data_IF_794980894747
#
_entry.id   IF_794980894747
#
_cell.length_a   1.000
_cell.length_b   1.000
_cell.length_c   1.000
_cell.angle_alpha   90.00
_cell.angle_beta   90.00
_cell.angle_gamma   90.00
#
_symmetry.space_group_name_H-M   'P 1'
#
loop_
_entity.id
_entity.type
_entity.pdbx_description
1 polymer ?
#
# COMPACT_ATOMS: atom_id res chain seq x y z
N UNK A 1 52.03 40.41 -7.33
CA UNK A 1 53.21 41.52 -6.74
C UNK A 1 52.29 42.41 -5.66
N UNK A 2 52.59 42.88 -4.95
CA UNK A 2 52.37 44.37 -4.04
C UNK A 2 50.95 45.23 -4.41
N UNK A 3 50.60 46.05 -3.59
CA UNK A 3 50.69 45.91 -1.68
C UNK A 3 49.28 46.61 -1.54
N UNK A 4 48.64 46.87 -0.08
CA UNK A 4 48.82 47.49 0.62
C UNK A 4 48.57 48.97 0.72
N UNK A 5 47.46 49.44 1.20
CA UNK A 5 47.49 50.98 2.31
C UNK A 5 46.04 50.76 2.65
N UNK A 6 45.64 50.38 4.38
CA UNK A 6 45.57 50.84 5.48
C UNK A 6 45.18 52.69 5.03
N UNK A 7 44.88 53.82 6.25
CA UNK A 7 44.51 53.51 7.55
C UNK A 7 42.73 54.28 7.25
N UNK A 8 42.27 55.17 8.48
CA UNK A 8 42.42 54.90 9.47
C UNK A 8 40.94 54.76 10.92
N UNK A 9 40.97 53.87 12.04
CA UNK A 9 40.26 53.88 13.03
C UNK A 9 39.57 55.21 13.54
N UNK A 10 37.94 54.96 13.80
CA UNK A 10 37.66 56.67 14.90
C UNK A 10 36.62 55.48 15.98
N UNK A 11 37.67 56.05 17.11
CA UNK A 11 37.30 55.64 18.53
C UNK A 11 35.54 55.25 19.03
N UNK A 12 35.69 54.14 19.69
CA UNK A 12 34.25 53.90 20.50
C UNK A 12 34.34 55.28 22.10
N UNK A 13 33.60 54.74 22.78
CA UNK A 13 33.04 54.29 23.77
C UNK A 13 32.13 53.73 24.75
N UNK A 14 32.61 52.72 25.29
CA UNK A 14 32.23 51.65 25.77
C UNK A 14 31.68 52.06 27.82
N UNK A 15 30.93 51.80 28.24
CA UNK A 15 29.63 50.78 28.14
C UNK A 15 28.54 51.19 29.41
N UNK A 16 27.55 51.45 29.62
CA UNK A 16 26.70 50.96 30.22
C UNK A 16 25.70 49.45 30.90
N UNK A 17 25.86 49.18 31.62
CA UNK A 17 25.23 47.90 31.85
C UNK A 17 24.99 47.93 33.19
N UNK A 18 23.68 46.73 34.05
CA UNK A 18 22.65 46.03 33.74
C UNK A 18 21.63 46.35 34.53
N UNK A 19 20.54 45.70 33.70
CA UNK A 19 19.05 45.55 34.77
C UNK A 19 18.70 44.28 33.56
N UNK A 20 18.17 43.13 34.17
CA UNK A 20 17.41 42.00 33.62
C UNK A 20 16.44 42.05 35.08
N UNK A 21 15.49 41.42 34.90
CA UNK A 21 14.49 41.44 33.42
C UNK A 21 12.84 41.11 34.01
N UNK A 22 11.49 41.51 33.43
CA UNK A 22 10.57 41.42 34.03
C UNK A 22 10.05 40.74 32.56
N UNK A 23 9.77 39.46 33.08
CA UNK A 23 8.67 38.38 32.62
C UNK A 23 6.89 39.17 32.90
N UNK A 24 6.78 39.18 32.05
CA UNK A 24 4.95 39.73 31.88
C UNK A 24 4.00 38.55 32.21
N UNK A 25 4.10 38.33 33.20
CA UNK A 25 3.05 36.63 33.59
C UNK A 25 1.53 37.77 33.97
N UNK A 26 0.50 37.36 32.70
CA UNK A 26 -0.90 38.01 32.80
C UNK A 26 -1.27 36.88 33.20
N UNK A 27 -1.75 37.06 35.16
CA UNK A 27 -2.54 36.39 35.84
C UNK A 27 -3.76 36.69 35.84
N UNK A 28 -5.08 36.44 35.38
CA UNK A 28 -6.47 36.47 35.58
C UNK A 28 -6.76 36.35 36.70
N UNK A 29 -6.95 36.13 37.88
CA UNK A 29 -7.35 36.10 39.45
C UNK A 29 -9.14 35.95 39.03
N UNK A 30 -9.96 35.22 39.03
CA UNK A 30 -11.07 35.49 39.51
C UNK A 30 -11.77 34.28 40.51
N UNK A 31 -11.94 34.86 41.25
CA UNK A 31 -12.46 34.02 42.46
C UNK A 31 -14.30 34.17 42.55
N UNK A 32 -14.44 33.29 42.87
CA UNK A 32 -16.05 32.47 43.29
C UNK A 32 -17.16 33.32 42.80
N UNK A 33 -18.41 32.50 42.96
CA UNK A 33 -18.94 31.45 43.92
C UNK A 33 -18.70 30.13 43.31
N UNK A 34 -18.53 28.79 44.01
CA UNK A 34 -18.74 27.30 44.08
C UNK A 34 -20.33 27.10 43.85
N UNK A 35 -20.98 26.65 43.00
CA UNK A 35 -22.29 26.07 42.68
C UNK A 35 -22.43 24.85 42.32
N UNK A 36 -22.23 24.01 42.85
CA UNK A 36 -22.88 22.80 42.46
C UNK A 36 -23.70 21.84 41.40
N UNK A 37 -23.38 21.94 40.32
CA UNK A 37 -24.42 21.24 39.27
C UNK A 37 -23.83 20.75 38.12
N UNK A 38 -23.91 19.47 38.32
CA UNK A 38 -23.19 18.37 37.10
C UNK A 38 -24.23 18.68 35.70
N UNK A 39 -23.04 19.55 34.80
CA UNK A 39 -23.64 19.59 33.95
C UNK A 39 -22.28 18.59 32.87
N UNK A 40 -22.40 17.60 33.07
CA UNK A 40 -21.96 16.45 31.74
C UNK A 40 -21.53 16.98 30.54
N UNK A 41 -20.91 17.89 29.76
CA UNK A 41 -21.23 18.25 28.63
C UNK A 41 -20.23 17.26 27.89
N UNK A 42 -21.55 16.38 27.19
CA UNK A 42 -21.16 15.31 26.61
C UNK A 42 -20.15 15.97 25.36
N UNK A 43 -19.02 16.38 25.20
CA UNK A 43 -17.92 16.70 24.46
C UNK A 43 -18.27 15.30 23.28
N UNK A 44 -18.67 16.40 21.81
CA UNK A 44 -19.33 15.71 20.52
C UNK A 44 -18.02 14.73 20.05
N UNK A 45 -17.42 14.02 21.22
CA UNK A 45 -16.16 13.10 20.73
C UNK A 45 -15.30 13.40 19.54
N UNK A 46 -15.53 14.55 18.64
CA UNK A 46 -14.40 14.72 17.61
C UNK A 46 -12.84 15.33 18.40
N UNK A 47 -11.68 14.51 17.55
CA UNK A 47 -10.75 14.64 18.03
C UNK A 47 -9.71 15.48 16.37
N UNK A 48 -9.60 16.74 17.45
CA UNK A 48 -8.99 18.01 16.55
C UNK A 48 -7.59 17.89 16.59
N UNK A 49 -7.43 18.20 15.15
CA UNK A 49 -6.11 18.24 14.71
C UNK A 49 -5.38 19.49 14.71
N UNK A 50 -4.09 19.02 15.27
CA UNK A 50 -3.17 20.67 15.89
C UNK A 50 -3.03 20.77 13.72
N UNK A 51 -3.23 22.21 13.25
CA UNK A 51 -3.37 22.30 12.26
C UNK A 51 -1.83 23.91 11.65
N UNK A 52 -0.79 23.05 11.20
CA UNK A 52 0.02 23.90 10.99
C UNK A 52 -0.02 23.79 9.24
N UNK A 53 0.72 25.03 8.47
CA UNK A 53 0.83 25.38 6.69
C UNK A 53 2.00 25.21 7.10
N UNK A 54 2.87 25.30 6.07
CA UNK A 54 4.23 25.01 5.51
C UNK A 54 4.53 24.83 4.13
N UNK A 55 4.67 25.70 3.32
CA UNK A 55 4.74 26.13 2.01
C UNK A 55 3.54 25.52 1.21
N UNK A 56 2.37 26.72 1.72
CA UNK A 56 1.33 26.34 1.21
C UNK A 56 0.03 24.96 1.27
N UNK A 57 1.11 23.70 2.28
CA UNK A 57 0.05 22.88 2.47
C UNK A 57 0.04 22.73 3.87
N UNK A 58 -1.16 22.49 4.20
CA UNK A 58 -1.55 22.22 5.41
C UNK A 58 -1.17 20.96 5.98
N UNK A 59 -0.68 20.95 7.27
CA UNK A 59 -0.54 19.55 7.75
C UNK A 59 -1.59 19.47 9.22
N UNK A 60 -2.11 18.54 9.18
CA UNK A 60 -2.80 17.92 10.23
C UNK A 60 -2.27 16.79 11.60
N UNK A 61 -2.03 17.43 12.42
CA UNK A 61 -1.00 16.28 13.40
C UNK A 61 -2.23 15.87 14.54
N UNK A 62 -2.28 15.23 14.92
CA UNK A 62 -3.15 14.26 15.59
C UNK A 62 -2.05 13.90 16.54
N UNK A 63 -2.49 13.39 18.48
CA UNK A 63 -1.85 13.25 19.26
C UNK A 63 -1.64 11.25 19.39
N UNK A 64 -0.58 11.11 20.10
CA UNK A 64 -0.84 9.46 20.36
C UNK A 64 -2.14 9.12 21.17
N UNK A 65 -2.83 9.84 21.86
CA UNK A 65 -4.25 9.42 22.06
C UNK A 65 -5.13 8.41 21.43
N UNK A 66 -5.55 7.54 21.92
CA UNK A 66 -6.68 6.73 20.80
C UNK A 66 -7.71 7.67 20.42
N UNK A 67 -8.08 7.46 19.35
CA UNK A 67 -9.22 8.52 18.33
C UNK A 67 -10.97 7.72 19.26
N UNK A 68 -11.77 8.04 18.90
CA UNK A 68 -13.21 7.43 18.90
C UNK A 68 -13.07 6.19 18.75
N UNK A 69 -13.08 5.18 19.58
CA UNK A 69 -13.54 4.09 18.95
C UNK A 69 -14.86 3.92 18.47
N UNK A 70 -14.77 3.35 17.34
CA UNK A 70 -15.81 3.11 16.76
C UNK A 70 -16.68 1.44 16.93
N UNK A 71 -17.67 1.61 17.60
CA UNK A 71 -18.13 0.69 17.97
C UNK A 71 -19.19 -0.24 16.82
N UNK A 72 -18.15 -0.97 15.51
CA UNK A 72 -18.66 -1.53 14.19
C UNK A 72 -18.07 -3.10 14.70
N UNK A 73 -19.23 -3.92 14.25
CA UNK A 73 -18.64 -5.48 14.37
C UNK A 73 -18.96 -6.41 13.23
N UNK A 74 -18.84 -7.20 12.75
CA UNK A 74 -18.99 -7.84 11.82
C UNK A 74 -19.46 -9.55 11.61
N UNK A 75 -20.02 -9.23 10.30
CA UNK A 75 -21.26 -10.27 10.33
C UNK A 75 -20.45 -11.60 9.37
N UNK A 76 -19.89 -12.61 9.43
CA UNK A 76 -19.82 -13.41 7.91
C UNK A 76 -20.91 -13.67 7.00
N UNK A 77 -21.32 -13.19 5.70
CA UNK A 77 -21.89 -13.66 4.79
C UNK A 77 -22.03 -14.31 3.84
N UNK A 78 -20.72 -14.87 3.35
CA UNK A 78 -20.06 -15.67 2.98
C UNK A 78 -18.80 -16.16 3.05
N UNK A 79 -18.03 -17.72 2.85
CA UNK A 79 -16.83 -17.92 2.83
C UNK A 79 -17.01 -18.67 1.54
N UNK A 80 -15.79 -18.54 0.50
CA UNK A 80 -15.60 -18.09 -0.64
C UNK A 80 -13.72 -19.16 -0.49
N UNK A 81 -13.86 -20.46 -1.24
CA UNK A 81 -12.54 -21.26 -0.83
C UNK A 81 -12.49 -21.99 -0.29
N UNK A 82 -12.37 -23.39 -0.54
CA UNK A 82 -12.09 -24.71 0.09
C UNK A 82 -11.33 -25.35 -0.61
N UNK A 83 -10.58 -26.44 -0.18
CA UNK A 83 -9.58 -27.53 -0.83
C UNK A 83 -10.64 -28.55 -2.03
N UNK A 84 -11.73 -28.74 -0.85
CA UNK A 84 -12.47 -29.97 -1.41
C UNK A 84 -14.03 -29.53 -2.06
N UNK A 85 -14.19 -28.39 -2.47
CA UNK A 85 -15.18 -27.66 -2.61
C UNK A 85 -14.77 -27.96 -4.81
N UNK A 86 -16.17 -27.63 -5.51
CA UNK A 86 -15.81 -27.77 -6.69
C UNK A 86 -15.25 -26.56 -7.14
N UNK A 87 -14.64 -27.00 -8.78
CA UNK A 87 -13.51 -25.99 -9.03
C UNK A 87 -13.84 -24.50 -9.10
N UNK A 88 -15.29 -23.63 -8.91
CA UNK A 88 -15.64 -22.62 -8.88
C UNK A 88 -15.24 -21.43 -7.43
N UNK A 89 -14.57 -22.94 -6.33
CA UNK A 89 -14.92 -22.04 -5.03
C UNK A 89 -12.83 -22.92 -4.58
N UNK A 90 -12.17 -23.41 -6.00
CA UNK A 90 -10.97 -23.63 -5.35
C UNK A 90 -10.03 -22.31 -6.31
N UNK A 91 -9.25 -21.87 -5.01
CA UNK A 91 -7.96 -20.77 -5.32
C UNK A 91 -7.01 -21.29 -5.23
N UNK A 92 -6.03 -21.71 -6.57
CA UNK A 92 -4.72 -22.05 -6.74
C UNK A 92 -3.62 -20.46 -6.26
N UNK A 93 -4.18 -19.47 -6.61
CA UNK A 93 -3.22 -17.98 -6.12
C UNK A 93 -3.96 -16.87 -5.87
N UNK A 94 -4.84 -16.14 -5.08
CA UNK A 94 -5.44 -15.14 -4.72
C UNK A 94 -4.76 -14.08 -3.93
N UNK A 95 -5.16 -12.50 -4.18
CA UNK A 95 -4.06 -11.97 -3.58
C UNK A 95 -5.15 -10.84 -3.14
N UNK A 96 -4.61 -9.81 -2.12
CA UNK A 96 -5.29 -8.53 -2.05
C UNK A 96 -5.76 -7.94 -3.14
N UNK A 97 -4.89 -7.35 -3.97
CA UNK A 97 -5.05 -6.43 -5.12
C UNK A 97 -5.15 -7.54 -6.03
N UNK A 98 -6.12 -8.53 -6.25
CA UNK A 98 -6.52 -9.55 -6.97
C UNK A 98 -8.44 -9.62 -6.40
N UNK A 99 -8.63 -8.90 -5.77
CA UNK A 99 -10.41 -8.40 -5.01
C UNK A 99 -10.77 -7.09 -6.17
N UNK A 100 -12.02 -7.35 -6.20
CA UNK A 100 -12.76 -6.22 -6.90
C UNK A 100 -14.64 -6.50 -6.56
N UNK A 101 -15.08 -5.06 -6.89
CA UNK A 101 -16.42 -5.41 -6.54
C UNK A 101 -16.80 -4.26 -7.18
N UNK A 102 -18.64 -5.18 -7.92
CA UNK A 102 -18.99 -3.57 -8.52
C UNK A 102 -19.88 -3.09 -7.74
N UNK A 103 -20.70 -2.39 -8.26
CA UNK A 103 -22.22 -1.48 -7.81
C UNK A 103 -23.29 -2.55 -7.60
N UNK A 104 -23.32 -3.40 -8.20
CA UNK A 104 -24.39 -4.44 -7.73
C UNK A 104 -23.90 -5.15 -6.56
N UNK A 105 -22.87 -5.33 -5.96
CA UNK A 105 -22.09 -5.92 -5.04
C UNK A 105 -21.65 -7.53 -5.25
N UNK A 106 -21.52 -7.58 -6.60
CA UNK A 106 -20.67 -8.81 -6.91
C UNK A 106 -19.12 -8.39 -6.84
N UNK A 107 -18.82 -9.60 -6.15
CA UNK A 107 -17.12 -9.96 -5.93
C UNK A 107 -16.41 -10.80 -7.05
N UNK A 108 -15.52 -9.83 -7.75
CA UNK A 108 -14.40 -11.04 -8.32
C UNK A 108 -12.89 -10.69 -7.97
N UNK A 109 -12.82 -12.09 -8.35
CA UNK A 109 -11.54 -12.97 -7.53
C UNK A 109 -10.40 -13.30 -8.56
N UNK A 110 -9.36 -12.41 -8.92
CA UNK A 110 -8.37 -13.26 -9.84
C UNK A 110 -7.64 -14.54 -8.82
N UNK A 111 -7.60 -15.40 -9.43
CA UNK A 111 -7.02 -16.91 -9.90
C UNK A 111 -5.75 -16.47 -10.31
N UNK A 112 -4.92 -15.66 -9.76
CA UNK A 112 -3.53 -16.02 -10.74
C UNK A 112 -3.02 -17.08 -11.62
N UNK A 113 -2.64 -18.19 -10.26
CA UNK A 113 -2.58 -19.33 -11.17
C UNK A 113 -3.46 -20.04 -11.89
N UNK A 114 -4.59 -19.80 -11.33
CA UNK A 114 -5.69 -20.92 -12.55
C UNK A 114 -5.88 -20.07 -13.81
N UNK A 115 -5.57 -18.51 -14.29
CA UNK A 115 -5.48 -17.50 -15.21
C UNK A 115 -6.82 -17.56 -15.41
N UNK A 116 -7.66 -17.35 -14.48
CA UNK A 116 -9.07 -17.08 -14.23
C UNK A 116 -9.46 -15.93 -13.55
N UNK A 117 -10.78 -15.11 -13.75
CA UNK A 117 -11.04 -14.22 -12.67
C UNK A 117 -12.86 -15.06 -12.17
N UNK A 118 -13.01 -14.89 -11.39
CA UNK A 118 -14.32 -15.89 -10.64
C UNK A 118 -15.43 -14.34 -10.31
N UNK A 119 -16.57 -14.74 -11.33
CA UNK A 119 -17.29 -13.63 -10.54
C UNK A 119 -18.12 -14.27 -9.77
N UNK A 120 -18.62 -13.46 -8.24
CA UNK A 120 -19.87 -14.30 -7.59
C UNK A 120 -20.44 -13.15 -7.29
N UNK A 121 -21.86 -13.77 -7.03
CA UNK A 121 -23.06 -12.85 -6.56
C UNK A 121 -22.73 -12.28 -4.86
N UNK A 122 -23.64 -10.96 -4.39
CA UNK A 122 -23.48 -10.80 -3.49
C UNK A 122 -23.52 -11.76 -1.91
N UNK A 123 -24.30 -12.78 -2.60
CA UNK A 123 -24.48 -14.12 -0.92
C UNK A 123 -23.47 -15.12 -1.22
N UNK A 124 -22.27 -14.74 -2.24
CA UNK A 124 -21.69 -15.59 -2.82
C UNK A 124 -21.44 -17.30 -3.53
N UNK A 125 -22.90 -16.94 -4.45
CA UNK A 125 -22.89 -17.59 -5.37
C UNK A 125 -21.74 -17.70 -6.54
N UNK A 126 -21.34 -18.43 -7.17
CA UNK A 126 -20.24 -18.04 -8.61
C UNK A 126 -21.52 -17.99 -9.25
N UNK A 127 -21.12 -17.15 -10.40
CA UNK A 127 -22.25 -16.76 -11.45
C UNK A 127 -21.57 -16.83 -12.90
N UNK A 128 -20.05 -16.24 -13.17
CA UNK A 128 -19.42 -16.78 -14.44
C UNK A 128 -17.80 -16.61 -13.73
N UNK A 129 -17.46 -17.51 -15.20
CA UNK A 129 -15.70 -17.54 -15.04
C UNK A 129 -15.11 -16.46 -16.27
N UNK A 130 -14.09 -15.70 -15.87
CA UNK A 130 -13.54 -15.44 -17.16
C UNK A 130 -12.22 -15.36 -17.72
N UNK A 131 -11.67 -15.75 -18.92
CA UNK A 131 -10.00 -15.74 -18.80
C UNK A 131 -9.83 -17.83 -18.65
N UNK A 132 -8.57 -17.64 -19.66
CA UNK A 132 -7.85 -19.23 -19.34
C UNK A 132 -6.58 -18.60 -19.55
N UNK A 133 -5.64 -19.78 -19.69
CA UNK A 133 -4.47 -19.80 -19.77
C UNK A 133 -4.56 -19.44 -21.56
N UNK A 134 -3.30 -18.31 -22.19
CA UNK A 134 -2.72 -18.46 -23.16
C UNK A 134 -2.57 -16.75 -23.64
N UNK A 135 -2.88 -16.78 -24.76
CA UNK A 135 -2.23 -15.07 -24.98
C UNK A 135 -3.24 -14.20 -25.97
N UNK A 136 -4.29 -14.95 -26.57
CA UNK A 136 -5.35 -14.35 -26.86
C UNK A 136 -6.14 -13.93 -26.52
N UNK A 137 -6.86 -13.17 -27.14
CA UNK A 137 -8.05 -11.84 -26.80
C UNK A 137 -8.88 -12.68 -25.44
N UNK A 138 -8.70 -12.22 -24.30
CA UNK A 138 -9.67 -12.26 -23.07
C UNK A 138 -8.64 -13.80 -22.35
N UNK A 139 -7.34 -14.16 -23.01
CA UNK A 139 -6.69 -15.23 -22.28
C UNK A 139 -5.33 -14.43 -21.59
N UNK A 140 -4.99 -15.36 -20.29
CA UNK A 140 -4.00 -14.56 -19.31
C UNK A 140 -2.98 -15.35 -19.14
N UNK A 141 -1.84 -14.89 -19.13
CA UNK A 141 -0.44 -15.71 -18.63
C UNK A 141 0.31 -15.17 -17.52
N UNK A 142 0.34 -14.37 -16.89
CA UNK A 142 0.64 -13.68 -15.31
C UNK A 142 -0.57 -12.28 -15.10
N UNK A 143 -1.42 -12.83 -14.85
CA UNK A 143 -2.31 -11.76 -14.31
C UNK A 143 -1.92 -11.52 -12.78
N UNK A 144 -1.81 -10.37 -12.77
CA UNK A 144 -1.29 -10.10 -11.18
C UNK A 144 -1.67 -9.76 -10.17
N UNK A 145 -3.30 -8.35 -11.17
CA UNK A 145 -3.56 -7.95 -9.56
C UNK A 145 -4.86 -7.72 -10.74
N UNK A 146 -6.19 -7.05 -10.37
CA UNK A 146 -7.43 -7.11 -11.09
C UNK A 146 -8.21 -5.42 -10.07
N UNK A 147 -8.93 -4.21 -11.02
CA UNK A 147 -9.65 -3.72 -10.74
C UNK A 147 -11.10 -3.74 -11.32
N UNK A 148 -12.34 -3.55 -10.77
CA UNK A 148 -13.55 -3.21 -11.35
C UNK A 148 -13.71 -1.73 -11.95
N UNK A 149 -14.01 -1.35 -13.42
CA UNK A 149 -14.39 0.22 -13.79
C UNK A 149 -15.33 0.15 -14.02
N UNK A 150 -16.02 1.47 -14.56
CA UNK A 150 -17.14 1.60 -14.95
C UNK A 150 -17.68 0.99 -15.93
N UNK A 151 -18.57 0.43 -15.87
CA UNK A 151 -19.63 -0.10 -16.89
C UNK A 151 -19.12 -2.52 -16.82
N UNK A 152 -19.39 -1.77 -15.70
CA UNK A 152 -18.63 -3.48 -15.14
C UNK A 152 -17.60 -4.39 -15.87
N UNK A 153 -16.94 -3.64 -15.96
CA UNK A 153 -15.47 -4.35 -16.84
C UNK A 153 -14.65 -4.17 -15.63
N UNK A 154 -14.13 -5.73 -15.76
CA UNK A 154 -12.94 -6.04 -15.20
C UNK A 154 -12.18 -5.79 -15.71
N UNK A 155 -10.96 -5.54 -14.91
CA UNK A 155 -9.46 -4.61 -15.53
C UNK A 155 -8.28 -5.55 -14.91
N UNK A 156 -7.73 -6.22 -15.36
CA UNK A 156 -6.51 -7.18 -15.03
C UNK A 156 -5.48 -6.49 -16.01
N UNK A 157 -4.10 -6.54 -14.98
CA UNK A 157 -2.50 -6.18 -14.85
C UNK A 157 -2.05 -7.81 -15.64
N UNK A 158 -1.77 -8.10 -16.73
CA UNK A 158 -1.22 -9.05 -16.89
C UNK A 158 -0.01 -9.40 -17.75
N UNK A 159 0.74 -9.61 -16.79
CA UNK A 159 2.09 -9.42 -16.71
C UNK A 159 3.41 -9.55 -17.92
N UNK A 160 2.66 -11.39 -18.22
CA UNK A 160 3.31 -11.93 -19.16
C UNK A 160 3.03 -11.60 -20.58
N UNK A 161 1.95 -11.01 -21.05
CA UNK A 161 1.49 -10.77 -21.55
C UNK A 161 1.58 -8.82 -22.06
N UNK A 162 1.99 -8.38 -20.94
CA UNK A 162 2.93 -7.24 -20.84
C UNK A 162 1.09 -6.24 -21.62
N UNK A 163 0.50 -6.28 -21.26
CA UNK A 163 -0.87 -5.55 -21.27
C UNK A 163 -1.68 -5.17 -19.89
N UNK A 164 -2.78 -4.79 -19.89
CA UNK A 164 -3.96 -4.40 -19.47
C UNK A 164 -4.97 -5.16 -20.31
N UNK A 165 -5.90 -5.86 -19.69
CA UNK A 165 -6.67 -6.80 -20.19
C UNK A 165 -8.14 -6.38 -19.89
N UNK A 166 -9.17 -5.84 -20.36
CA UNK A 166 -10.78 -5.66 -20.19
C UNK A 166 -11.38 -6.61 -20.02
N UNK A 167 -12.10 -6.95 -19.05
CA UNK A 167 -12.98 -8.05 -19.48
C UNK A 167 -14.60 -7.88 -19.23
N UNK A 168 -14.74 -7.58 -19.99
CA UNK A 168 -16.86 -7.41 -19.71
C UNK A 168 -17.22 -8.44 -18.79
N UNK A 169 -18.20 -7.94 -18.07
CA UNK A 169 -19.27 -8.98 -17.21
C UNK A 169 -20.54 -9.49 -17.96
N UNK A 170 -21.08 -8.46 -18.48
CA UNK A 170 -22.31 -8.99 -19.23
C UNK A 170 -22.01 -9.44 -20.53
N UNK A 171 -21.16 -10.35 -20.59
CA UNK A 171 -20.92 -10.59 -22.26
C UNK A 171 -20.22 -9.52 -23.39
N UNK A 172 -19.30 -9.49 -24.10
CA UNK A 172 -18.66 -8.50 -24.80
C UNK A 172 -16.93 -8.85 -25.29
N UNK A 173 -16.34 -8.44 -25.92
CA UNK A 173 -15.34 -9.06 -26.76
C UNK A 173 -14.57 -8.57 -25.78
N UNK A 174 -13.49 -9.14 -25.38
CA UNK A 174 -12.07 -8.63 -24.10
C UNK A 174 -11.31 -7.24 -25.02
N UNK A 175 -11.05 -6.44 -24.32
CA UNK A 175 -10.03 -5.42 -24.27
C UNK A 175 -8.73 -5.69 -23.95
N UNK A 176 -7.71 -5.27 -24.88
CA UNK A 176 -6.20 -5.19 -24.71
C UNK A 176 -5.42 -4.51 -25.11
N UNK A 177 -4.99 -3.82 -23.87
CA UNK A 177 -3.91 -2.91 -24.12
C UNK A 177 -2.75 -2.84 -23.85
N UNK A 178 -2.09 -3.00 -24.71
CA UNK A 178 -0.40 -3.32 -24.59
C UNK A 178 0.68 -2.09 -23.64
N UNK A 179 1.43 -2.86 -22.86
CA UNK A 179 1.97 -1.82 -22.30
C UNK A 179 3.47 -1.16 -23.38
N UNK A 180 3.56 -0.06 -23.04
CA UNK A 180 5.01 0.16 -24.21
C UNK A 180 6.33 -0.22 -23.35
N UNK A 181 6.96 -0.75 -24.44
CA UNK A 181 8.17 -0.99 -24.39
C UNK A 181 9.33 -0.22 -23.33
N UNK A 182 9.90 -0.89 -23.02
CA UNK A 182 10.49 -0.09 -21.63
C UNK A 182 10.19 0.83 -20.93
N UNK A 183 8.84 0.85 -20.59
CA UNK A 183 7.69 2.01 -19.87
C UNK A 183 7.86 1.53 -18.09
N UNK A 184 8.80 -0.07 -17.70
CA UNK A 184 9.01 -0.57 -16.25
C UNK A 184 7.95 -1.98 -16.39
N UNK A 185 7.96 -2.02 -15.58
CA UNK A 185 6.97 -2.97 -14.80
C UNK A 185 5.87 -2.34 -14.15
N UNK A 186 4.16 -2.71 -14.57
CA UNK A 186 3.46 -2.06 -13.66
C UNK A 186 3.45 -2.88 -12.08
N UNK A 187 3.19 -2.41 -11.01
CA UNK A 187 2.32 -2.80 -10.06
C UNK A 187 1.24 -3.34 -10.38
N UNK A 188 1.07 -4.75 -9.29
CA UNK A 188 -0.21 -5.44 -9.57
C UNK A 188 -1.84 -4.35 -9.34
N UNK A 189 -1.41 -3.39 -8.23
CA UNK A 189 -2.54 -2.63 -7.82
C UNK A 189 -2.57 -1.73 -8.87
N UNK A 190 -3.59 -1.19 -8.88
CA UNK A 190 -4.38 -0.18 -10.22
C UNK A 190 -5.62 0.02 -9.77
N UNK A 191 -5.86 1.85 -10.19
CA UNK A 191 -7.14 2.05 -10.25
C UNK A 191 -7.72 2.56 -11.32
N UNK A 192 -9.00 1.84 -11.76
CA UNK A 192 -9.58 2.23 -12.80
C UNK A 192 -10.21 3.65 -12.98
N UNK A 193 -9.99 4.77 -13.74
CA UNK A 193 -11.39 5.87 -13.55
C UNK A 193 -12.12 6.13 -15.37
N UNK A 194 -12.96 6.72 -15.34
CA UNK A 194 -13.63 7.02 -16.02
C UNK A 194 -12.95 6.80 -17.89
N UNK A 195 -11.65 7.86 -17.79
CA UNK A 195 -10.88 8.38 -18.96
C UNK A 195 -9.84 7.50 -18.76
N UNK A 196 -9.47 6.99 -18.04
CA UNK A 196 -7.96 6.11 -18.07
C UNK A 196 -7.83 5.30 -16.69
N UNK A 197 -6.65 5.42 -16.18
CA UNK A 197 -5.80 4.36 -15.04
C UNK A 197 -4.79 4.71 -14.00
N UNK A 198 -4.73 4.92 -12.97
CA UNK A 198 -3.69 5.17 -12.07
C UNK A 198 -2.53 4.34 -11.64
N UNK A 199 -1.93 3.64 -12.02
CA UNK A 199 -0.61 2.63 -12.28
C UNK A 199 0.60 3.51 -11.61
N UNK A 200 1.33 2.47 -10.63
CA UNK A 200 3.10 2.59 -10.54
C UNK A 200 3.54 1.49 -11.02
N UNK A 201 5.02 2.04 -11.32
CA UNK A 201 5.71 1.34 -12.47
C UNK A 201 7.10 1.03 -11.80
N UNK A 202 7.45 0.11 -11.18
CA UNK A 202 9.12 -0.52 -11.26
C UNK A 202 9.98 0.14 -12.40
N UNK A 203 11.04 1.21 -12.31
CA UNK A 203 11.98 0.59 -13.61
C UNK A 203 13.34 -0.39 -13.62
N UNK A 204 13.15 -0.87 -12.31
CA UNK A 204 13.99 -1.84 -11.72
C UNK A 204 14.13 -3.02 -13.11
N UNK A 205 13.21 -3.42 -13.67
CA UNK A 205 13.13 -4.03 -14.83
C UNK A 205 12.19 -3.72 -15.85
N UNK A 206 12.60 -3.76 -16.94
CA UNK A 206 11.62 -3.86 -17.88
C UNK A 206 11.75 -4.61 -19.04
N UNK A 207 10.41 -4.89 -19.91
CA UNK A 207 10.60 -6.04 -21.32
C UNK A 207 11.55 -5.26 -22.45
N UNK A 208 12.10 -5.40 -22.95
CA UNK A 208 12.78 -4.84 -24.38
C UNK A 208 13.06 -6.08 -25.58
N UNK A 209 12.76 -6.02 -26.76
CA UNK A 209 13.67 -6.53 -27.73
C UNK A 209 15.16 -6.87 -27.64
N UNK A 210 15.34 -7.81 -27.54
CA UNK A 210 17.25 -8.13 -27.87
C UNK A 210 17.34 -8.04 -29.77
N UNK A 211 18.27 -8.26 -30.09
CA UNK A 211 19.05 -7.84 -31.53
C UNK A 211 18.40 -9.06 -31.73
N UNK A 212 17.79 -10.25 -31.79
CA UNK A 212 16.91 -11.54 -32.59
C UNK A 212 15.28 -10.92 -32.53
N UNK A 213 15.35 -9.99 -31.73
CA UNK A 213 13.53 -9.46 -31.86
C UNK A 213 12.99 -10.27 -30.52
N UNK A 214 13.57 -10.83 -30.19
CA UNK A 214 13.13 -11.88 -29.33
C UNK A 214 12.58 -10.71 -27.54
N UNK A 215 11.82 -10.61 -27.31
CA UNK A 215 11.45 -10.11 -25.72
C UNK A 215 12.15 -10.61 -24.67
N UNK A 216 13.32 -9.78 -24.11
CA UNK A 216 13.57 -10.30 -22.87
C UNK A 216 13.68 -9.05 -21.80
N UNK A 217 13.49 -9.68 -20.40
CA UNK A 217 13.55 -8.91 -19.28
C UNK A 217 15.04 -8.47 -18.94
N UNK A 218 15.41 -7.21 -18.96
CA UNK A 218 16.01 -6.65 -18.66
C UNK A 218 15.85 -5.67 -17.09
N UNK A 219 17.26 -5.48 -16.49
CA UNK A 219 17.25 -4.60 -15.11
C UNK A 219 16.99 -3.40 -16.37
N UNK A 220 16.19 -2.36 -15.63
CA UNK A 220 16.14 -1.12 -16.18
C UNK A 220 17.22 0.19 -16.00
N UNK A 221 17.65 0.79 -16.51
CA UNK A 221 18.29 2.10 -16.33
C UNK A 221 19.49 2.37 -15.60
N UNK A 222 20.37 1.65 -16.26
CA UNK A 222 22.17 1.98 -16.20
C UNK A 222 22.68 2.97 -17.31
N UNK A 223 21.99 4.33 -17.40
CA UNK A 223 22.30 5.04 -17.77
C UNK A 223 23.49 5.47 -17.02
N UNK A 224 24.91 4.97 -17.44
CA UNK A 224 26.23 5.26 -16.80
C UNK A 224 26.61 7.11 -16.82
N UNK A 225 25.54 7.75 -16.67
CA UNK A 225 25.56 8.92 -16.94
C UNK A 225 24.66 9.51 -15.25
N UNK A 226 24.39 8.55 -15.37
CA UNK A 226 22.78 8.62 -14.01
C UNK A 226 23.73 8.69 -12.41
N UNK A 227 24.32 9.29 -11.89
CA UNK A 227 25.10 9.13 -10.72
C UNK A 227 24.56 8.50 -9.70
N UNK A 228 25.12 8.25 -8.46
CA UNK A 228 24.43 7.39 -6.99
C UNK A 228 23.33 7.02 -7.01
N UNK A 229 22.16 8.01 -7.78
CA UNK A 229 20.79 8.35 -7.37
C UNK A 229 20.00 7.14 -7.34
N UNK A 230 19.42 6.70 -6.51
CA UNK A 230 18.26 5.32 -6.76
C UNK A 230 17.03 6.13 -7.84
N UNK A 231 16.61 5.21 -8.76
CA UNK A 231 15.80 4.82 -9.84
C UNK A 231 14.57 5.29 -8.81
N UNK A 232 13.51 6.15 -9.44
CA UNK A 232 12.14 6.44 -9.13
C UNK A 232 11.03 5.65 -8.94
N UNK A 233 10.01 5.43 -8.04
CA UNK A 233 9.09 4.40 -8.76
C UNK A 233 7.73 6.11 -8.46
N UNK A 234 7.64 5.64 -9.94
CA UNK A 234 6.17 7.00 -10.31
C UNK A 234 4.55 6.24 -10.00
N UNK A 235 3.93 7.03 -9.55
CA UNK A 235 2.34 6.56 -9.76
C UNK A 235 2.12 7.79 -10.79
N UNK A 236 1.50 7.33 -11.54
CA UNK A 236 1.13 7.87 -12.85
C UNK A 236 -0.54 7.84 -13.14
N UNK A 237 -1.06 9.08 -13.55
CA UNK A 237 -2.69 8.75 -14.37
C UNK A 237 -2.10 8.77 -15.33
N UNK A 238 -3.09 7.61 -16.16
CA UNK A 238 -2.53 7.50 -17.40
C UNK A 238 -4.01 7.51 -18.25
N UNK A 239 -4.35 7.65 -19.67
CA UNK A 239 -5.55 7.38 -20.70
C UNK A 239 -5.50 5.96 -20.49
N UNK A 240 -6.73 5.83 -21.47
CA UNK A 240 -7.24 4.39 -21.43
C UNK A 240 -6.57 3.53 -22.60
N UNK A 241 -5.32 4.78 -23.01
CA UNK A 241 -4.24 4.19 -24.68
C UNK A 241 -3.15 3.81 -23.00
N UNK A 242 -2.83 4.15 -22.12
CA UNK A 242 -1.77 3.92 -21.13
C UNK A 242 -0.58 5.07 -21.43
N UNK A 243 -1.30 6.07 -22.15
CA UNK A 243 0.05 7.13 -22.64
C UNK A 243 -0.10 8.05 -21.26
N UNK A 244 0.84 8.33 -20.63
CA UNK A 244 0.82 9.22 -18.97
C UNK A 244 0.63 10.53 -19.67
N UNK A 245 -0.44 11.18 -18.43
CA UNK A 245 -0.94 12.32 -18.22
C UNK A 245 -0.40 13.13 -17.31
N UNK A 246 -0.21 12.53 -16.11
CA UNK A 246 0.53 13.22 -14.83
C UNK A 246 1.12 12.61 -13.81
N UNK A 247 1.96 12.53 -13.32
CA UNK A 247 2.97 11.76 -12.24
C UNK A 247 2.32 12.10 -10.74
N UNK A 248 1.89 11.71 -10.27
CA UNK A 248 1.08 11.59 -9.28
C UNK A 248 1.54 11.85 -8.02
N UNK A 249 2.77 10.51 -7.96
CA UNK A 249 3.81 10.56 -6.67
C UNK A 249 4.97 10.02 -7.16
N UNK A 250 6.32 10.14 -6.83
CA UNK A 250 7.46 9.45 -7.11
C UNK A 250 7.69 8.97 -5.40
N UNK A 251 8.52 8.13 -5.08
CA UNK A 251 9.03 7.55 -4.50
C UNK A 251 10.64 6.73 -4.67
N UNK A 252 11.47 6.89 -4.19
CA UNK A 252 12.90 6.14 -4.46
C UNK A 252 12.55 4.36 -4.24
N UNK A 253 13.27 4.15 -5.09
CA UNK A 253 13.09 2.34 -4.82
C UNK A 253 13.62 1.90 -3.84
N UNK A 254 13.23 1.21 -3.15
CA UNK A 254 13.65 0.12 -2.05
C UNK A 254 15.03 -0.03 -2.13
N UNK A 255 15.61 -0.24 -0.85
CA UNK A 255 17.53 -0.52 -1.72
C UNK A 255 17.31 -1.79 -1.74
N UNK A 256 17.60 -2.44 -2.76
CA UNK A 256 17.58 -4.03 -3.08
C UNK A 256 19.22 -4.44 -2.74
N UNK A 257 19.52 -5.27 -1.91
CA UNK A 257 20.83 -5.63 -1.60
C UNK A 257 21.03 -7.42 -2.81
N UNK A 258 22.22 -6.93 -3.38
CA UNK A 258 22.63 -7.93 -4.30
C UNK A 258 23.23 -9.52 -3.41
N UNK A 259 22.58 -10.70 -3.60
CA UNK A 259 23.57 -11.83 -2.47
C UNK A 259 23.58 -12.62 -3.31
N UNK A 260 24.87 -13.05 -3.20
CA UNK A 260 25.19 -13.87 -3.53
C UNK A 260 24.99 -15.27 -2.80
N UNK A 261 24.41 -16.35 -3.03
CA UNK A 261 24.19 -18.10 -2.48
C UNK A 261 24.74 -18.78 -3.36
N UNK A 262 25.39 -20.18 -2.57
CA UNK A 262 26.09 -20.99 -3.13
C UNK A 262 25.76 -22.37 -2.56
N UNK A 263 25.45 -23.22 -3.27
CA UNK A 263 25.29 -24.80 -3.29
C UNK A 263 25.39 -25.49 -4.24
N UNK A 264 26.21 -26.55 -3.76
CA UNK A 264 25.94 -27.74 -5.31
C UNK A 264 27.22 -27.23 -6.02
N UNK A 265 27.92 -26.30 -5.85
CA UNK A 265 28.86 -25.80 -6.96
C UNK A 265 28.14 -25.12 -7.83
N UNK A 266 27.04 -24.60 -7.40
CA UNK A 266 26.59 -22.88 -8.02
C UNK A 266 26.67 -22.11 -7.19
N UNK A 267 26.65 -20.96 -8.19
CA UNK A 267 26.34 -19.81 -7.01
C UNK A 267 25.31 -19.10 -7.66
N UNK A 268 24.03 -18.43 -6.93
CA UNK A 268 23.02 -17.62 -7.50
C UNK A 268 23.18 -16.35 -6.87
N UNK A 269 23.08 -15.21 -7.73
CA UNK A 269 22.78 -13.79 -7.18
C UNK A 269 21.56 -13.73 -7.45
N UNK A 270 20.96 -13.62 -5.77
CA UNK A 270 19.60 -13.05 -5.50
C UNK A 270 19.64 -11.75 -5.04
N UNK A 271 18.06 -11.10 -5.78
CA UNK A 271 18.00 -9.25 -5.15
C UNK A 271 17.27 -9.81 -3.73
N UNK A 272 17.50 -8.97 -2.78
CA UNK A 272 17.05 -8.92 -1.21
C UNK A 272 16.38 -7.63 -0.98
N UNK A 273 15.15 -7.33 -0.75
CA UNK A 273 14.84 -6.15 -0.39
C UNK A 273 15.01 -6.19 1.27
N UNK A 274 15.42 -4.99 2.08
CA UNK A 274 15.67 -5.02 3.58
C UNK A 274 14.32 -5.28 4.35
N UNK A 275 14.23 -6.28 5.08
CA UNK A 275 12.74 -5.95 6.10
C UNK A 275 13.25 -4.89 6.65
N UNK A 276 11.57 -4.79 6.88
CA UNK A 276 10.99 -3.27 7.63
C UNK A 276 11.32 -2.20 7.07
N UNK A 277 11.90 -2.22 5.40
CA UNK A 277 11.65 -0.76 4.49
C UNK A 277 10.28 -0.26 4.37
N UNK A 278 10.01 0.93 4.63
CA UNK A 278 8.92 1.21 3.97
C UNK A 278 8.44 1.35 2.79
N UNK A 279 7.64 -0.33 2.15
CA UNK A 279 6.86 0.19 1.20
C UNK A 279 6.03 1.09 0.45
N UNK A 280 6.04 1.31 -0.53
CA UNK A 280 4.73 2.68 -1.09
C UNK A 280 3.27 2.16 -0.97
N UNK A 281 2.72 2.79 0.07
CA UNK A 281 0.90 2.30 0.32
C UNK A 281 0.88 3.23 -0.28
N UNK A 282 -0.41 2.94 -0.99
CA UNK A 282 -1.70 4.12 -1.84
C UNK A 282 -2.31 3.44 -2.36
N UNK A 283 -3.57 4.38 -2.59
CA UNK A 283 -4.62 4.21 -2.86
C UNK A 283 -5.47 5.75 -3.18
N UNK A 284 -6.03 5.33 -4.45
CA UNK A 284 -7.03 6.18 -5.35
C UNK A 284 -8.19 6.95 -4.57
N UNK A 285 -9.10 8.32 -4.78
CA UNK A 285 -10.02 8.71 -4.76
C UNK A 285 -10.87 8.41 -5.91
N UNK A 286 -12.04 8.78 -5.91
CA UNK A 286 -12.78 8.90 -7.11
C UNK A 286 -12.87 10.03 -7.91
N UNK A 287 -11.79 10.98 -7.44
CA UNK A 287 -11.64 12.32 -8.25
C UNK A 287 -10.85 12.04 -8.97
N UNK A 288 -9.84 11.16 -8.87
CA UNK A 288 -8.15 10.79 -9.75
C UNK A 288 -7.14 10.81 -8.40
N UNK A 289 -7.47 12.16 -7.38
CA UNK A 289 -6.51 12.32 -6.60
C UNK A 289 -6.12 10.70 -5.89
N UNK A 290 -5.35 10.57 -5.12
CA UNK A 290 -4.63 9.66 -4.19
C UNK A 290 -4.26 10.06 -3.21
N UNK A 291 -4.05 9.09 -1.81
CA UNK A 291 -3.42 9.12 -0.86
C UNK A 291 -2.24 8.65 -1.02
N UNK A 292 -1.09 8.72 -0.28
CA UNK A 292 -0.23 8.43 -0.37
C UNK A 292 1.11 7.98 1.00
N UNK A 293 1.63 6.85 1.10
CA UNK A 293 2.33 7.22 2.87
C UNK A 293 3.51 6.03 2.09
N UNK A 294 5.31 6.83 2.14
CA UNK A 294 6.72 5.91 1.51
C UNK A 294 7.38 6.58 3.09
N UNK A 295 6.99 6.22 4.20
CA UNK A 295 7.88 6.49 5.04
C UNK A 295 7.54 5.40 6.34
N UNK A 296 8.50 5.18 7.42
CA UNK A 296 8.79 4.34 8.45
C UNK A 296 7.43 4.74 9.38
N UNK A 297 7.38 6.24 9.13
CA UNK A 297 6.28 7.30 10.00
C UNK A 297 5.21 7.05 10.18
N UNK A 298 4.27 7.96 10.78
CA UNK A 298 2.50 7.74 10.06
C UNK A 298 2.17 9.14 9.54
N UNK A 299 2.87 9.16 8.51
CA UNK A 299 2.76 10.09 7.26
C UNK A 299 1.97 10.14 5.75
N UNK A 300 0.46 10.59 5.85
CA UNK A 300 0.02 10.51 4.74
C UNK A 300 -0.03 11.65 4.13
N UNK A 301 0.07 11.85 2.36
CA UNK A 301 0.25 12.74 1.80
C UNK A 301 -1.15 12.46 0.91
N UNK A 302 -2.30 13.69 1.25
CA UNK A 302 -3.61 13.64 0.32
C UNK A 302 -2.93 14.46 -1.09
N UNK A 303 -2.44 13.70 -1.88
CA UNK A 303 -2.62 14.04 -3.16
C UNK A 303 -3.43 14.54 -4.51
N UNK A 304 -3.95 15.88 -5.17
CA UNK A 304 -4.74 15.85 -6.12
C UNK A 304 -4.43 15.06 -7.38
N UNK A 305 -5.71 15.18 -8.34
CA UNK A 305 -5.43 14.82 -9.91
C UNK A 305 -4.43 15.21 -10.36
N UNK A 306 -3.82 16.26 -10.12
CA UNK A 306 -2.62 17.18 -10.69
C UNK A 306 -1.36 17.26 -10.40
N UNK A 307 -1.17 15.96 -8.83
CA UNK A 307 -0.04 15.71 -8.53
C UNK A 307 0.23 16.85 -7.47
N UNK A 308 -0.65 17.98 -7.49
CA UNK A 308 0.19 18.48 -6.00
C UNK A 308 -0.63 17.76 -4.38
N UNK A 309 0.11 17.83 -3.70
CA UNK A 309 -0.02 17.61 -2.38
C UNK A 309 -0.87 18.76 -1.69
N UNK A 310 -2.27 18.44 -1.14
CA UNK A 310 -3.26 19.35 -0.87
C UNK A 310 -3.00 19.36 0.76
N UNK A 311 -2.90 18.32 1.38
CA UNK A 311 -2.74 17.68 2.97
C UNK A 311 -1.76 16.87 3.03
N UNK A 312 -0.92 16.80 4.83
CA UNK A 312 -0.50 15.89 4.92
C UNK A 312 -1.14 15.78 6.48
N UNK A 313 -0.75 14.41 6.99
CA UNK A 313 -1.55 13.47 8.39
C UNK A 313 -0.46 13.38 8.77
N UNK A 314 0.03 13.30 9.96
CA UNK A 314 0.57 12.85 11.04
C UNK A 314 -0.13 12.52 12.41
N UNK A 315 0.21 11.09 12.74
CA UNK A 315 -0.35 11.11 14.08
C UNK A 315 0.59 9.82 14.72
N UNK A 316 1.11 10.15 16.10
CA UNK A 316 2.33 9.90 17.28
C UNK A 316 1.46 8.07 17.39
N UNK A 317 2.24 7.56 18.56
CA UNK A 317 3.72 7.84 17.53
C UNK A 317 4.42 7.50 16.84
N UNK A 318 5.67 7.88 16.64
CA UNK A 318 6.54 8.06 16.20
C UNK A 318 6.72 6.79 15.51
N UNK A 319 7.47 6.44 14.46
CA UNK A 319 8.19 4.83 14.19
C UNK A 319 9.08 4.74 15.19
N UNK A 320 9.00 3.41 15.75
CA UNK A 320 10.19 2.63 16.61
C UNK A 320 11.89 1.82 16.48
N UNK A 321 12.40 2.14 16.29
CA UNK A 321 13.32 1.09 16.00
C UNK A 321 13.27 -0.28 15.85
N UNK A 322 14.04 -1.01 14.78
CA UNK A 322 13.88 -2.25 15.06
C UNK A 322 14.93 -2.95 15.90
N UNK A 323 14.27 -3.74 17.08
CA UNK A 323 15.15 -4.77 17.84
C UNK A 323 15.76 -5.89 16.91
N UNK A 324 16.20 -6.57 18.06
CA UNK A 324 16.96 -8.24 17.33
C UNK A 324 15.69 -9.01 17.62
N UNK A 325 15.08 -9.02 18.90
CA UNK A 325 13.67 -9.35 18.76
C UNK A 325 13.18 -9.43 16.99
N UNK A 326 12.76 -8.45 17.20
CA UNK A 326 12.19 -8.62 15.86
C UNK A 326 12.44 -9.14 14.75
N UNK A 327 14.02 -8.55 14.31
CA UNK A 327 15.12 -9.39 13.25
C UNK A 327 14.95 -11.07 13.08
N UNK A 328 14.81 -11.65 14.20
CA UNK A 328 14.72 -13.19 14.85
C UNK A 328 13.63 -13.31 14.61
N UNK A 329 12.46 -12.36 14.52
CA UNK A 329 10.89 -12.85 14.61
C UNK A 329 10.73 -12.59 13.28
N UNK A 330 11.41 -12.11 12.58
CA UNK A 330 10.89 -11.67 10.65
C UNK A 330 12.47 -13.23 10.06
N UNK A 331 13.02 -13.19 10.49
CA UNK A 331 13.77 -14.42 10.33
C UNK A 331 13.26 -15.89 10.16
N UNK A 332 12.56 -15.87 12.01
CA UNK A 332 11.72 -17.37 12.30
C UNK A 332 10.30 -17.01 10.95
N UNK A 333 9.57 -16.47 11.07
CA UNK A 333 8.99 -16.26 9.98
C UNK A 333 9.29 -16.54 8.19
N UNK A 334 10.73 -16.45 7.79
CA UNK A 334 10.45 -16.91 6.72
C UNK A 334 11.41 -18.64 6.83
N UNK A 335 11.76 -18.83 7.76
CA UNK A 335 11.50 -20.13 8.05
C UNK A 335 10.18 -21.34 8.10
N UNK A 336 9.48 -20.56 8.81
CA UNK A 336 8.26 -21.21 8.65
C UNK A 336 7.09 -21.59 7.26
N UNK A 337 7.51 -20.27 6.85
CA UNK A 337 6.98 -20.11 5.40
C UNK A 337 8.15 -21.29 4.67
N UNK A 338 9.26 -21.32 4.60
CA UNK A 338 9.76 -22.35 3.96
C UNK A 338 9.78 -23.79 3.91
N UNK A 339 8.96 -24.02 5.41
CA UNK A 339 8.69 -25.58 5.77
C UNK A 339 7.00 -25.71 5.44
N UNK A 340 5.91 -25.08 5.37
CA UNK A 340 4.81 -24.77 5.10
C UNK A 340 4.90 -25.10 3.67
N UNK A 341 5.52 -25.37 2.96
CA UNK A 341 5.59 -25.81 1.10
C UNK A 341 5.09 -24.76 0.50
N UNK A 342 5.32 -23.72 0.83
CA UNK A 342 5.16 -21.77 -0.16
C UNK A 342 7.09 -21.36 -0.31
N UNK A 343 7.42 -22.41 -0.68
CA UNK A 343 8.92 -21.88 -1.24
C UNK A 343 8.86 -21.84 -2.60
N UNK A 344 9.22 -20.45 -3.70
CA UNK A 344 9.51 -20.54 -4.50
C UNK A 344 9.88 -21.70 -5.44
N UNK A 345 8.46 -22.58 -6.16
CA UNK A 345 8.60 -23.45 -7.14
C UNK A 345 9.33 -22.77 -8.78
N UNK A 346 10.68 -22.45 -8.97
CA UNK A 346 10.91 -22.62 -10.00
C UNK A 346 11.16 -23.38 -10.80
N UNK A 347 10.07 -23.74 -11.98
CA UNK A 347 10.08 -24.70 -12.83
C UNK A 347 11.19 -25.19 -13.34
N UNK A 348 10.86 -27.20 -13.18
CA UNK A 348 12.20 -28.06 -12.96
C UNK A 348 12.44 -28.48 -11.65
N UNK A 349 12.41 -29.70 -11.57
CA UNK A 349 12.54 -30.08 -9.72
C UNK A 349 13.17 -29.49 -9.16
N UNK A 350 12.81 -28.89 -8.05
CA UNK A 350 13.96 -27.89 -7.16
C UNK A 350 15.04 -28.78 -6.55
N UNK A 351 15.65 -27.90 -6.48
CA UNK A 351 17.07 -28.70 -5.34
C UNK A 351 16.86 -29.95 -4.09
N UNK A 352 17.45 -30.84 -4.34
CA UNK A 352 17.12 -31.70 -3.26
C UNK A 352 17.29 -30.81 -1.95
N UNK A 353 16.06 -31.64 -0.94
CA UNK A 353 16.52 -31.00 0.90
C UNK A 353 17.82 -30.43 1.42
N UNK A 354 19.32 -30.82 1.13
CA UNK A 354 20.23 -30.48 1.62
C UNK A 354 20.23 -29.05 1.16
N UNK A 355 20.50 -29.04 -0.40
CA UNK A 355 20.64 -27.99 -1.32
C UNK A 355 19.09 -27.11 -0.84
N UNK A 356 18.49 -27.24 -0.80
CA UNK A 356 17.37 -25.76 -0.16
C UNK A 356 17.61 -25.61 1.12
N UNK A 357 18.19 -26.77 1.87
CA UNK A 357 18.20 -26.15 3.60
C UNK A 357 19.18 -25.26 3.38
N UNK A 358 20.32 -25.58 2.69
CA UNK A 358 21.46 -25.06 2.38
C UNK A 358 22.08 -22.97 1.64
N UNK A 359 20.76 -22.96 0.84
CA UNK A 359 20.63 -22.26 0.45
C UNK A 359 19.85 -20.84 1.35
N UNK A 360 18.46 -21.85 2.67
CA UNK A 360 17.63 -20.88 3.01
C UNK A 360 18.47 -20.54 4.35
N UNK A 361 19.30 -21.37 4.64
CA UNK A 361 20.48 -20.70 5.73
C UNK A 361 21.28 -19.76 5.33
N UNK A 362 21.99 -19.79 4.21
CA UNK A 362 22.44 -18.55 3.79
C UNK A 362 21.58 -17.37 3.58
N UNK A 363 20.25 -18.15 2.88
CA UNK A 363 19.50 -16.57 2.91
C UNK A 363 18.60 -15.72 4.41
N UNK A 364 18.91 -16.71 5.03
CA UNK A 364 18.44 -16.29 6.53
C UNK A 364 19.67 -14.95 7.27
N UNK A 365 20.82 -15.60 7.27
CA UNK A 365 22.08 -15.29 7.52
C UNK A 365 22.30 -13.40 6.23
N UNK A 366 21.99 -13.55 5.43
CA UNK A 366 22.10 -12.60 4.68
C UNK A 366 21.05 -11.92 4.31
N UNK A 367 20.17 -12.18 5.47
CA UNK A 367 19.19 -10.83 5.68
C UNK A 367 19.21 -9.85 6.01
N UNK A 368 18.80 -8.42 5.49
CA UNK A 368 19.05 -6.99 6.22
C UNK A 368 18.00 -6.45 6.27
N UNK A 369 17.69 -5.54 6.52
CA UNK A 369 17.11 -4.77 7.92
C UNK A 369 16.92 -3.43 8.24
N UNK A 370 15.92 -2.90 7.85
CA UNK A 370 15.65 -1.04 8.04
C UNK A 370 15.88 -0.73 9.38
N UNK A 371 16.29 -0.01 9.74
CA UNK A 371 16.76 0.72 11.24
C UNK A 371 15.45 0.99 12.06
N UNK A 372 14.42 1.35 10.89
CA UNK A 372 12.89 1.65 11.67
C UNK A 372 11.87 0.92 11.27
N UNK A 373 11.10 0.34 11.93
CA UNK A 373 9.66 -0.34 11.12
C UNK A 373 8.40 0.65 11.32
N UNK A 374 8.18 -0.04 10.16
CA UNK A 374 6.96 0.93 9.13
C UNK A 374 6.04 1.09 10.69
N UNK A 375 4.78 2.35 10.47
CA UNK A 375 3.54 2.73 11.23
C UNK A 375 2.73 2.05 10.78
N UNK A 376 2.53 2.68 9.11
CA UNK A 376 1.35 2.55 8.63
C UNK A 376 1.97 0.95 7.63
N UNK A 377 1.16 0.28 7.68
CA UNK A 377 1.48 -0.86 7.01
C UNK A 377 0.08 -1.63 6.02
N UNK A 378 -0.62 -0.91 6.18
CA UNK A 378 -2.16 -1.15 5.36
C UNK A 378 -2.81 0.97 4.92
N UNK A 379 -2.86 1.04 3.47
CA UNK A 379 -3.53 2.22 3.48
C UNK A 379 -5.25 1.75 2.20
N UNK A 380 -6.17 1.92 2.35
CA UNK A 380 -7.00 1.91 1.58
C UNK A 380 -8.05 3.10 1.11
N UNK A 381 -8.50 3.36 0.01
CA UNK A 381 -9.78 4.20 -0.22
C UNK A 381 -11.41 2.96 0.19
N UNK A 382 -11.95 3.65 0.63
CA UNK A 382 -13.48 3.10 0.46
C UNK A 382 -14.33 3.75 -0.45
N UNK A 383 -15.74 2.79 -1.66
CA UNK A 383 -16.33 4.12 -2.28
C UNK A 383 -17.12 5.19 -1.92
N UNK A 384 -16.51 5.66 -0.31
CA UNK A 384 -17.29 7.15 -0.18
C UNK A 384 -15.99 7.98 0.09
N UNK A 385 -14.74 7.66 -0.56
CA UNK A 385 -13.79 7.98 -0.49
C UNK A 385 -13.05 8.64 1.08
N UNK A 386 -13.46 7.61 2.13
CA UNK A 386 -12.60 7.71 3.21
C UNK A 386 -11.13 6.79 3.27
N UNK A 387 -10.50 7.60 4.07
CA UNK A 387 -8.99 7.02 4.13
C UNK A 387 -9.23 5.50 5.47
N UNK A 388 -8.79 4.51 5.12
CA UNK A 388 -8.78 3.29 5.78
C UNK A 388 -7.31 3.36 5.87
N UNK A 389 -6.44 3.52 7.13
CA UNK A 389 -5.22 3.07 7.89
C UNK A 389 -5.02 1.85 8.46
N UNK A 390 -4.62 1.18 8.39
CA UNK A 390 -3.89 -0.02 8.65
C UNK A 390 -2.69 0.19 9.94
N UNK A 391 -2.74 0.73 11.26
CA UNK A 391 -1.44 0.79 12.14
C UNK A 391 -0.65 -0.38 12.59
N UNK A 392 0.65 -0.65 12.18
CA UNK A 392 1.11 -1.69 13.37
C UNK A 392 1.68 -0.95 14.42
N UNK A 393 1.44 -1.41 15.87
CA UNK A 393 1.52 -1.11 16.98
C UNK A 393 2.79 -1.52 17.84
N UNK A 394 3.08 -2.76 17.97
CA UNK A 394 4.14 -3.78 18.16
C UNK A 394 4.66 -4.92 17.61
N UNK A 395 3.80 -6.20 16.79
CA UNK A 395 4.52 -6.78 15.90
C UNK A 395 3.94 -6.02 14.75
N UNK A 396 5.27 -6.02 13.85
CA UNK A 396 5.47 -5.61 12.66
C UNK A 396 4.69 -6.45 11.54
N UNK A 397 4.11 -5.72 10.64
CA UNK A 397 3.34 -5.56 9.82
C UNK A 397 1.97 -6.50 9.90
N UNK A 398 2.07 -6.30 10.95
CA UNK A 398 0.58 -6.82 11.46
C UNK A 398 -0.49 -5.36 11.19
N UNK A 399 -1.87 -5.70 11.92
CA UNK A 399 -2.78 -4.09 11.72
C UNK A 399 -2.98 -4.54 13.03
N UNK A 400 -2.76 -4.03 14.21
CA UNK A 400 -2.66 -3.50 15.42
C UNK A 400 -4.15 -2.74 15.61
N UNK A 401 -4.60 -1.71 14.65
CA UNK A 401 -5.59 -0.84 14.20
C UNK A 401 -5.81 -0.36 13.41
N UNK A 402 -6.90 -0.07 12.88
CA UNK A 402 -7.82 0.82 11.71
C UNK A 402 -7.70 2.20 12.15
N UNK A 403 -7.29 3.40 11.73
CA UNK A 403 -7.23 4.87 11.89
C UNK A 403 -8.51 4.91 10.65
N UNK A 404 -9.60 5.38 10.88
CA UNK A 404 -10.62 6.28 9.52
C UNK A 404 -10.53 7.44 9.69
N UNK A 405 -10.25 8.06 8.46
CA UNK A 405 -10.32 9.19 8.07
C UNK A 405 -11.37 9.72 6.78
N UNK A 406 -11.87 10.51 6.95
CA UNK A 406 -12.96 11.65 5.77
C UNK A 406 -11.74 11.87 4.70
N UNK A 407 -12.52 12.45 3.58
CA UNK A 407 -11.93 12.64 2.42
C UNK A 407 -10.83 13.69 2.48
N UNK A 408 -11.06 14.31 3.47
CA UNK A 408 -10.18 15.59 4.23
C UNK A 408 -9.13 15.60 5.08
N UNK A 409 -8.72 14.63 5.62
CA UNK A 409 -8.04 13.89 6.24
C UNK A 409 -8.31 14.47 7.48
N UNK A 410 -9.82 14.44 8.08
CA UNK A 410 -10.48 14.98 9.16
C UNK A 410 -10.59 13.12 9.94
N UNK A 411 -9.87 12.80 11.20
CA UNK A 411 -10.06 11.77 11.95
C UNK A 411 -11.66 11.29 12.43
N UNK A 412 -12.09 10.18 11.63
CA UNK A 412 -13.53 9.71 11.95
C UNK A 412 -13.63 9.31 13.90
N UNK A 413 -12.70 8.19 13.37
CA UNK A 413 -12.20 7.29 14.51
C UNK A 413 -11.20 6.29 14.65
N UNK A 414 -11.43 5.11 15.50
CA UNK A 414 -10.18 3.84 15.71
C UNK A 414 -11.56 2.87 15.88
N UNK A 415 -10.88 1.85 14.84
CA UNK A 415 -11.33 0.29 15.11
C UNK A 415 -10.14 -0.72 15.39
N UNK A 416 -10.54 -1.26 16.46
CA UNK A 416 -9.80 -2.64 17.16
C UNK A 416 -10.47 -4.00 16.75
N UNK A 417 -9.63 -4.55 16.74
CA UNK A 417 -10.34 -6.37 16.38
C UNK A 417 -10.92 -6.23 15.45
N UNK A 418 -11.06 -5.67 14.65
CA UNK A 418 -11.50 -5.55 13.23
C UNK A 418 -10.61 -5.63 11.82
N UNK A 419 -11.02 -6.19 10.72
CA UNK A 419 -10.39 -6.89 9.72
C UNK A 419 -10.06 -5.93 8.71
N UNK A 420 -8.95 -5.79 8.08
CA UNK A 420 -8.28 -4.16 7.22
C UNK A 420 -8.84 -4.86 6.00
N UNK A 421 -9.95 -4.62 5.31
CA UNK A 421 -11.03 -4.78 4.32
C UNK A 421 -9.48 -5.14 2.98
N UNK A 422 -9.76 -5.81 2.28
CA UNK A 422 -9.30 -6.20 1.12
C UNK A 422 -9.66 -6.50 -0.46
N UNK A 423 -10.99 -5.86 0.19
CA UNK A 423 -11.90 -5.37 -0.60
C UNK A 423 -13.24 -3.85 -0.52
N UNK A 424 -13.60 -3.31 -0.75
CA UNK A 424 -15.51 -2.48 -0.65
C UNK A 424 -16.30 -3.00 -1.65
N UNK A 425 -17.40 -3.98 -1.52
CA UNK A 425 -18.44 -4.05 -1.84
C UNK A 425 -19.60 -2.71 -1.92
N UNK A 426 -20.84 -3.32 -3.05
CA UNK A 426 -21.39 -2.09 -2.24
C UNK A 426 -22.20 -2.34 -1.17
N UNK A 427 -23.17 -1.29 -0.55
CA UNK A 427 -23.73 -1.41 0.83
C UNK A 427 -22.84 -1.22 1.93
N UNK A 428 -23.22 -2.26 2.72
CA UNK A 428 -22.49 -2.42 4.07
C UNK A 428 -21.44 -3.68 3.93
N UNK A 429 -20.76 -3.77 2.73
CA UNK A 429 -20.13 -5.19 2.54
C UNK A 429 -18.42 -5.19 2.49
N UNK A 430 -17.61 -5.86 3.17
CA UNK A 430 -16.12 -6.09 2.63
C UNK A 430 -15.68 -7.22 2.21
N UNK A 431 -14.79 -6.97 1.94
CA UNK A 431 -14.12 -8.98 1.68
C UNK A 431 -12.86 -8.63 2.18
N UNK A 432 -12.59 -9.92 2.73
CA UNK A 432 -11.36 -10.23 3.40
C UNK A 432 -10.55 -11.36 3.11
N UNK A 433 -9.42 -11.66 2.67
CA UNK A 433 -8.83 -12.24 2.10
C UNK A 433 -7.91 -13.45 3.67
N UNK A 434 -7.86 -14.28 4.16
CA UNK A 434 -7.59 -15.29 5.01
C UNK A 434 -6.87 -16.65 4.29
N UNK A 435 -6.21 -17.59 5.27
CA UNK A 435 -6.19 -18.39 5.17
C UNK A 435 -6.45 -19.60 6.45
N UNK A 436 -6.95 -20.81 5.83
CA UNK A 436 -7.77 -21.91 7.06
C UNK A 436 -6.28 -22.43 7.59
N UNK A 437 -6.86 -23.46 8.02
CA UNK A 437 -5.94 -24.20 9.45
C UNK A 437 -5.32 -24.72 8.39
N UNK A 438 -5.07 -25.12 7.24
CA UNK A 438 -5.05 -26.14 6.18
C UNK A 438 -4.33 -25.13 5.22
N UNK A 439 -3.82 -24.00 5.49
CA UNK A 439 -3.48 -23.10 4.47
C UNK A 439 -4.37 -22.59 2.88
N UNK A 440 -5.36 -23.08 3.29
CA UNK A 440 -5.95 -23.16 1.92
C UNK A 440 -6.84 -21.45 2.24
N UNK A 441 -6.23 -20.94 1.25
CA UNK A 441 -6.84 -19.49 0.83
C UNK A 441 -8.73 -19.10 0.21
N UNK A 442 -9.22 -18.32 1.27
CA UNK A 442 -10.42 -17.79 1.33
C UNK A 442 -10.60 -16.45 1.45
N UNK A 443 -11.84 -15.78 0.83
CA UNK A 443 -12.11 -15.01 0.50
C UNK A 443 -13.69 -14.79 1.26
N UNK A 444 -13.54 -14.18 2.56
CA UNK A 444 -14.67 -14.06 3.15
C UNK A 444 -15.20 -12.52 3.46
N UNK A 445 -16.62 -12.63 2.93
CA UNK A 445 -17.72 -11.90 2.43
C UNK A 445 -18.51 -11.65 3.85
N UNK A 446 -17.86 -10.74 4.07
CA UNK A 446 -18.64 -9.84 5.80
C UNK A 446 -19.65 -8.88 5.58
N UNK A 447 -20.65 -8.64 6.27
CA UNK A 447 -21.12 -7.35 6.37
C UNK A 447 -20.63 -6.68 7.97
N UNK A 448 -20.93 -5.41 7.92
CA UNK A 448 -20.50 -4.12 8.94
C UNK A 448 -21.43 -3.92 9.36
N UNK A 449 -21.71 -3.47 10.35
CA UNK A 449 -23.01 -3.36 11.69
C UNK A 449 -22.06 -2.06 12.51
N UNK A 450 -22.80 -0.90 12.10
CA UNK A 450 -22.12 0.29 12.98
C UNK A 450 -23.23 1.61 12.94
N UNK A 451 -23.01 2.89 14.05
CA UNK A 451 -23.42 3.78 13.07
C UNK A 451 -22.43 5.05 12.09
N UNK A 452 -22.83 4.84 11.33
CA UNK A 452 -22.16 5.85 10.18
C UNK A 452 -20.64 4.68 9.69
N UNK A 453 -21.10 3.19 9.82
CA UNK A 453 -20.62 2.29 8.96
C UNK A 453 -20.91 2.74 7.54
N UNK A 454 -20.12 1.65 6.71
CA UNK A 454 -20.43 2.30 5.37
C UNK A 454 -21.30 2.45 4.88
N UNK A 455 -21.75 3.33 4.37
CA UNK A 455 -22.87 4.15 4.34
C UNK A 455 -23.57 3.16 3.27
N UNK A 456 -25.04 3.36 3.13
CA UNK A 456 -25.81 2.46 1.92
C UNK A 456 -25.92 4.09 0.88
N UNK A 457 -25.11 3.34 0.17
CA UNK A 457 -24.67 4.61 -1.35
C UNK A 457 -25.90 4.18 -2.25
#
# INVERSE_FOLDING_TARGET
MTGTRSAPRALLPRPLSPHAPRRLVLAFLALGPAACGAGADAGDGSVTAAVDTVDGVERLSYAAEPGPRLDWSTDTVAVLGDAFAEDAYQFNNVRSDGLGGDDAGHLYVLDSQGKRVLEYGPDGGHRATHGRAGEGPGELSQPMGLEVGPGDTVWVSDFSNRRITGLPSGGGDPVSIPFEEGAGIPSPRMAVLEDGFILRFSPLFNFRRDGSGQMRMSRGGQDEEAGPARPLLPVVRMTRGLEPVDTLWTTPEPPMDMVQLEAAGRFMVTMMSREFYPGLQWDAFSDGGIVVSDSAGYVLRLVDAGGTVRRIIRRDPPPREATEADREAARQRVRDEATGGGGVRIGGGGPDEETQRRLLEQRLEKMTFAELIPRVVALRVDRSDRIWVGVSEETPDEVARIDLYDRTGELIGELRDFPMPDVFLAGDRIGVLREDELDVQQVVVMRVDGAGALAEL
#
